data_IF_738598924902
#
_entry.id   IF_738598924902
#
_cell.length_a   1.000
_cell.length_b   1.000
_cell.length_c   1.000
_cell.angle_alpha   90.00
_cell.angle_beta   90.00
_cell.angle_gamma   90.00
#
_symmetry.space_group_name_H-M   'P 1'
#
loop_
_entity.id
_entity.type
_entity.pdbx_description
1 polymer ?
#
# COMPACT_ATOMS: atom_id res chain seq x y z
N UNK A 1 52.09 14.44 38.20
CA UNK A 1 52.39 12.97 37.35
C UNK A 1 51.31 11.89 37.46
N UNK A 2 50.99 11.50 36.57
CA UNK A 2 50.09 9.96 36.81
C UNK A 2 48.57 9.80 37.32
N UNK A 3 47.36 9.78 36.64
CA UNK A 3 46.32 8.93 36.68
C UNK A 3 46.92 7.14 36.45
N UNK A 4 46.05 6.11 36.55
CA UNK A 4 45.34 5.87 37.50
C UNK A 4 45.40 4.68 37.61
N UNK A 5 44.35 3.72 38.40
CA UNK A 5 44.64 2.25 38.45
C UNK A 5 44.08 1.10 37.63
N UNK A 6 44.30 -0.14 37.31
CA UNK A 6 44.25 -1.53 36.79
C UNK A 6 44.40 -2.44 37.58
N UNK A 7 44.23 -3.47 37.91
CA UNK A 7 42.96 -4.35 37.10
C UNK A 7 42.79 -5.64 37.56
N UNK A 8 41.66 -5.97 37.47
CA UNK A 8 40.88 -7.59 38.02
C UNK A 8 41.05 -8.34 39.08
N UNK A 9 39.99 -8.99 39.50
CA UNK A 9 39.06 -10.23 38.50
C UNK A 9 38.31 -10.11 39.84
N UNK A 10 36.80 -11.08 39.05
CA UNK A 10 36.11 -12.30 38.93
C UNK A 10 35.51 -12.29 40.10
N UNK A 11 33.79 -12.44 40.57
CA UNK A 11 33.14 -13.29 40.37
C UNK A 11 32.27 -13.13 40.82
N UNK A 12 31.08 -13.23 39.51
CA UNK A 12 29.57 -12.90 39.65
C UNK A 12 28.55 -13.83 38.50
N UNK A 13 28.13 -14.72 39.56
CA UNK A 13 27.24 -15.86 39.13
C UNK A 13 26.69 -15.20 37.68
N UNK A 14 26.38 -16.04 36.57
CA UNK A 14 25.53 -15.35 35.69
C UNK A 14 24.42 -16.27 35.94
N UNK A 15 23.29 -15.28 36.49
CA UNK A 15 21.95 -16.47 35.99
C UNK A 15 21.95 -16.13 34.43
N UNK A 16 20.78 -17.27 34.27
CA UNK A 16 20.78 -17.37 32.99
C UNK A 16 19.84 -16.16 32.29
N UNK A 17 19.91 -16.04 30.77
CA UNK A 17 18.81 -14.68 30.47
C UNK A 17 17.42 -15.20 30.68
N UNK A 18 16.49 -14.64 30.64
CA UNK A 18 15.12 -14.46 30.84
C UNK A 18 14.67 -15.15 28.97
N UNK A 19 13.84 -16.35 29.13
CA UNK A 19 13.66 -17.24 27.66
C UNK A 19 12.41 -15.86 27.48
N UNK A 20 13.07 -15.42 26.11
CA UNK A 20 11.83 -14.66 25.28
C UNK A 20 11.12 -15.88 24.48
N UNK A 21 10.03 -15.87 25.54
CA UNK A 21 8.71 -15.85 24.12
C UNK A 21 9.16 -15.01 23.51
N UNK A 22 9.51 -15.83 22.07
CA UNK A 22 9.26 -15.08 20.70
C UNK A 22 7.47 -16.10 20.35
N UNK A 23 6.44 -15.38 20.23
CA UNK A 23 5.56 -15.19 19.80
C UNK A 23 6.11 -15.97 18.03
N UNK A 24 5.14 -17.16 17.33
CA UNK A 24 5.57 -17.57 16.96
C UNK A 24 6.08 -17.38 15.45
N UNK A 25 6.39 -17.14 14.13
CA UNK A 25 6.72 -16.51 13.17
C UNK A 25 5.60 -16.81 12.66
N UNK A 26 4.30 -15.59 12.09
CA UNK A 26 3.39 -15.87 11.09
C UNK A 26 4.15 -16.54 10.04
N UNK A 27 3.64 -17.95 10.24
CA UNK A 27 4.10 -18.86 8.62
C UNK A 27 3.34 -17.87 7.53
N UNK A 28 4.28 -17.37 6.63
CA UNK A 28 4.28 -17.37 4.89
C UNK A 28 3.98 -18.83 5.09
N UNK A 29 2.83 -19.11 3.53
CA UNK A 29 2.78 -20.84 3.23
C UNK A 29 3.95 -21.11 2.47
N UNK A 30 4.63 -22.13 3.18
CA UNK A 30 5.97 -23.15 2.70
C UNK A 30 6.23 -22.81 1.05
N UNK A 31 6.84 -22.37 1.07
CA UNK A 31 7.32 -22.60 -0.38
C UNK A 31 7.96 -23.70 -0.45
N UNK A 32 7.46 -24.84 -0.72
CA UNK A 32 7.86 -26.26 -1.06
C UNK A 32 8.62 -26.53 -2.20
N UNK A 33 9.84 -26.26 -2.16
CA UNK A 33 10.99 -26.70 -2.92
C UNK A 33 10.59 -27.79 -3.50
N UNK A 34 10.05 -28.26 -4.92
CA UNK A 34 9.71 -29.95 -5.09
C UNK A 34 10.88 -29.62 -6.21
N UNK A 35 11.80 -30.72 -5.73
CA UNK A 35 13.23 -30.96 -6.71
C UNK A 35 12.46 -31.32 -7.84
N UNK A 36 12.99 -31.35 -9.17
CA UNK A 36 12.25 -32.14 -10.89
C UNK A 36 12.45 -33.32 -10.91
N UNK A 37 12.26 -34.18 -10.09
CA UNK A 37 12.06 -35.21 -11.17
C UNK A 37 10.84 -36.91 -10.61
N UNK A 38 10.10 -37.03 -11.71
CA UNK A 38 9.29 -37.93 -11.75
C UNK A 38 7.89 -38.15 -10.65
N UNK A 39 6.52 -37.57 -10.82
CA UNK A 39 5.06 -37.93 -10.94
C UNK A 39 4.96 -37.22 -12.00
N UNK A 40 4.33 -37.59 -13.23
CA UNK A 40 3.21 -37.45 -14.21
C UNK A 40 1.97 -38.61 -14.24
N UNK A 41 1.32 -37.70 -12.71
CA UNK A 41 0.38 -38.63 -12.26
C UNK A 41 -1.07 -37.47 -12.20
N UNK A 42 -1.34 -37.48 -13.62
CA UNK A 42 -2.88 -36.37 -14.11
C UNK A 42 -3.60 -36.59 -12.52
N UNK A 43 -3.76 -35.61 -11.57
CA UNK A 43 -4.70 -36.30 -10.40
C UNK A 43 -5.86 -35.10 -11.36
N UNK A 44 -7.02 -36.18 -11.51
CA UNK A 44 -8.27 -35.95 -12.29
C UNK A 44 -8.46 -35.13 -10.85
N UNK A 45 -9.09 -34.35 -10.82
CA UNK A 45 -9.82 -33.15 -10.14
C UNK A 45 -11.28 -34.01 -10.07
N UNK A 46 -11.82 -35.01 -9.28
CA UNK A 46 -13.22 -35.66 -8.98
C UNK A 46 -14.17 -34.84 -8.48
N UNK A 47 -14.98 -34.42 -9.00
CA UNK A 47 -15.91 -33.74 -8.43
C UNK A 47 -17.09 -34.36 -7.65
N UNK A 48 -17.62 -33.88 -6.50
CA UNK A 48 -18.32 -34.95 -5.41
C UNK A 48 -19.24 -35.09 -6.75
N UNK A 49 -20.14 -36.45 -6.04
CA UNK A 49 -21.22 -36.72 -6.37
C UNK A 49 -22.30 -35.99 -6.53
N UNK A 50 -22.46 -34.97 -5.31
CA UNK A 50 -23.53 -33.78 -5.23
C UNK A 50 -23.33 -32.88 -6.10
N UNK A 51 -22.01 -32.50 -6.34
CA UNK A 51 -21.84 -31.54 -7.32
C UNK A 51 -21.78 -31.80 -8.75
N UNK A 52 -21.42 -32.82 -9.05
CA UNK A 52 -21.63 -33.59 -9.90
C UNK A 52 -23.51 -33.47 -10.28
N UNK A 53 -23.97 -34.35 -10.10
CA UNK A 53 -25.50 -34.18 -9.71
C UNK A 53 -26.32 -32.80 -9.86
N UNK A 54 -26.01 -31.93 -9.41
CA UNK A 54 -26.39 -30.35 -9.60
C UNK A 54 -25.90 -29.87 -10.81
N UNK A 55 -24.69 -30.27 -11.64
CA UNK A 55 -24.12 -29.60 -12.80
C UNK A 55 -24.88 -30.33 -13.97
N UNK A 56 -25.37 -31.49 -13.95
CA UNK A 56 -26.10 -32.47 -14.61
C UNK A 56 -27.44 -32.07 -14.52
N UNK A 57 -28.28 -31.65 -13.38
CA UNK A 57 -29.36 -30.75 -13.49
C UNK A 57 -29.47 -29.72 -13.42
N UNK A 58 -28.61 -28.64 -13.86
CA UNK A 58 -28.45 -27.08 -14.37
C UNK A 58 -28.24 -26.90 -15.56
N UNK A 59 -27.59 -28.34 -16.20
CA UNK A 59 -27.43 -28.45 -17.69
C UNK A 59 -28.84 -29.05 -18.28
N UNK A 60 -29.67 -29.53 -17.49
CA UNK A 60 -31.09 -29.89 -17.68
C UNK A 60 -32.07 -29.05 -18.31
N UNK A 61 -31.99 -27.65 -17.76
CA UNK A 61 -32.98 -26.53 -17.74
C UNK A 61 -33.00 -26.01 -19.45
N UNK A 62 -34.59 -25.67 -19.52
CA UNK A 62 -34.25 -24.51 -21.32
C UNK A 62 -33.54 -23.84 -21.12
N UNK A 63 -32.93 -22.68 -19.95
CA UNK A 63 -32.16 -21.61 -19.93
C UNK A 63 -30.86 -21.65 -19.50
N UNK A 64 -30.69 -23.32 -19.86
CA UNK A 64 -28.93 -23.61 -18.92
C UNK A 64 -27.65 -23.23 -20.19
N UNK A 65 -27.08 -22.20 -19.29
CA UNK A 65 -25.90 -21.80 -19.51
C UNK A 65 -24.92 -22.83 -20.54
N UNK A 66 -24.57 -22.41 -21.57
CA UNK A 66 -23.62 -23.49 -22.52
C UNK A 66 -22.66 -23.85 -21.61
N UNK A 67 -22.14 -23.64 -20.89
CA UNK A 67 -21.10 -24.02 -19.47
C UNK A 67 -21.36 -25.53 -19.60
N UNK A 68 -22.25 -24.83 -18.17
CA UNK A 68 -23.03 -25.88 -17.75
C UNK A 68 -23.91 -27.13 -18.63
N UNK A 69 -24.05 -27.11 -19.47
CA UNK A 69 -24.56 -28.23 -20.40
C UNK A 69 -22.90 -28.39 -21.19
N UNK A 70 -21.59 -27.97 -21.43
CA UNK A 70 -20.14 -28.57 -22.03
C UNK A 70 -19.81 -29.54 -20.46
N UNK A 71 -19.68 -28.67 -19.26
CA UNK A 71 -19.53 -29.55 -17.90
C UNK A 71 -20.14 -30.76 -17.45
N UNK A 72 -21.98 -30.36 -18.03
CA UNK A 72 -22.76 -31.84 -18.05
C UNK A 72 -21.71 -33.41 -18.84
N UNK A 73 -21.80 -32.85 -20.31
CA UNK A 73 -21.35 -33.75 -20.95
C UNK A 73 -19.58 -34.50 -20.91
N UNK A 74 -18.99 -33.56 -20.53
CA UNK A 74 -17.56 -33.81 -19.60
C UNK A 74 -17.73 -34.65 -18.67
N UNK A 75 -18.91 -34.78 -17.80
CA UNK A 75 -18.59 -35.59 -16.71
C UNK A 75 -19.38 -37.12 -16.94
N UNK A 76 -20.62 -37.13 -18.28
CA UNK A 76 -20.83 -38.22 -17.88
C UNK A 76 -20.00 -38.93 -19.16
N UNK A 77 -19.45 -38.09 -19.80
CA UNK A 77 -18.17 -38.66 -20.92
C UNK A 77 -18.88 -38.97 -22.22
N UNK A 78 -19.95 -37.90 -22.68
CA UNK A 78 -20.41 -38.28 -23.75
C UNK A 78 -19.36 -37.35 -25.02
N UNK A 79 -17.93 -36.91 -24.51
CA UNK A 79 -17.52 -36.31 -25.45
C UNK A 79 -16.23 -37.07 -26.13
N UNK A 80 -16.00 -37.32 -27.99
CA UNK A 80 -14.58 -37.81 -28.29
C UNK A 80 -13.60 -37.00 -26.93
N UNK A 81 -12.59 -38.09 -27.61
CA UNK A 81 -11.44 -37.87 -26.34
C UNK A 81 -10.47 -36.65 -27.48
N UNK A 82 -10.77 -36.29 -28.79
CA UNK A 82 -10.46 -34.60 -29.36
C UNK A 82 -11.30 -33.57 -29.19
N UNK A 83 -12.47 -33.77 -28.74
CA UNK A 83 -13.26 -32.76 -28.64
C UNK A 83 -13.43 -32.30 -26.86
N UNK A 84 -13.08 -33.75 -26.25
CA UNK A 84 -12.74 -33.38 -24.97
C UNK A 84 -11.74 -32.49 -24.16
N UNK A 85 -10.49 -32.36 -25.02
CA UNK A 85 -9.45 -31.48 -24.84
C UNK A 85 -10.22 -29.99 -24.90
N UNK A 86 -10.77 -29.90 -26.04
CA UNK A 86 -11.22 -28.65 -26.26
C UNK A 86 -12.20 -27.73 -25.21
N UNK A 87 -13.50 -28.98 -25.21
CA UNK A 87 -14.40 -28.84 -23.76
C UNK A 87 -13.81 -28.36 -22.47
N UNK A 88 -12.31 -28.96 -22.09
CA UNK A 88 -12.48 -28.85 -20.92
C UNK A 88 -11.25 -27.25 -21.13
N UNK A 89 -11.02 -26.90 -21.59
CA UNK A 89 -9.95 -25.85 -21.98
C UNK A 89 -11.15 -24.84 -22.27
N UNK A 90 -12.37 -24.89 -23.12
CA UNK A 90 -13.45 -23.67 -23.19
C UNK A 90 -13.52 -23.73 -21.27
N UNK A 91 -14.24 -24.62 -20.52
CA UNK A 91 -14.60 -24.68 -18.94
C UNK A 91 -13.84 -24.23 -18.70
N UNK A 92 -12.28 -24.36 -18.67
CA UNK A 92 -11.34 -23.99 -17.86
C UNK A 92 -11.09 -22.58 -18.18
N UNK A 93 -11.50 -21.75 -19.40
CA UNK A 93 -11.74 -20.11 -19.76
C UNK A 93 -12.86 -19.53 -19.32
N UNK A 94 -14.17 -20.22 -19.44
CA UNK A 94 -15.12 -19.42 -18.52
C UNK A 94 -14.73 -19.66 -17.02
N UNK A 95 -14.34 -20.68 -16.29
CA UNK A 95 -14.45 -20.16 -14.85
C UNK A 95 -12.75 -19.41 -14.80
N UNK A 96 -11.95 -19.69 -15.33
CA UNK A 96 -11.34 -18.07 -14.78
C UNK A 96 -11.62 -16.63 -15.14
N UNK A 97 -12.40 -16.16 -16.17
CA UNK A 97 -13.24 -15.13 -16.57
C UNK A 97 -14.15 -14.78 -15.53
N UNK A 98 -15.09 -15.79 -14.88
CA UNK A 98 -15.85 -15.92 -13.98
C UNK A 98 -14.98 -15.18 -12.55
N UNK A 99 -13.86 -15.91 -12.27
CA UNK A 99 -13.44 -15.61 -11.25
C UNK A 99 -12.66 -14.27 -11.15
N UNK A 100 -12.24 -13.79 -12.62
CA UNK A 100 -12.24 -12.51 -13.11
C UNK A 100 -12.70 -11.37 -12.63
N UNK A 101 -13.99 -11.90 -13.16
CA UNK A 101 -15.24 -11.02 -13.04
C UNK A 101 -15.34 -10.87 -11.68
N UNK A 102 -15.51 -12.34 -10.65
CA UNK A 102 -15.65 -12.22 -9.15
C UNK A 102 -14.62 -11.10 -8.45
N UNK A 103 -13.78 -11.35 -8.69
CA UNK A 103 -12.48 -10.81 -8.09
C UNK A 103 -12.42 -8.94 -8.48
N UNK A 104 -12.97 -9.05 -9.65
CA UNK A 104 -12.98 -7.18 -10.34
C UNK A 104 -14.40 -6.78 -9.14
N UNK A 105 -15.41 -7.20 -8.85
CA UNK A 105 -16.33 -7.16 -8.05
C UNK A 105 -15.80 -6.74 -6.57
N UNK A 106 -14.94 -7.75 -5.81
CA UNK A 106 -14.50 -7.47 -4.83
C UNK A 106 -13.70 -6.35 -4.69
N UNK A 107 -12.44 -6.36 -5.57
CA UNK A 107 -12.01 -5.18 -5.58
C UNK A 107 -12.17 -3.80 -5.50
N UNK A 108 -13.52 -3.72 -6.06
CA UNK A 108 -14.25 -2.70 -6.65
C UNK A 108 -15.31 -2.19 -5.42
N UNK A 109 -16.21 -3.12 -4.63
CA UNK A 109 -16.43 -3.30 -3.48
C UNK A 109 -15.47 -2.62 -2.17
N UNK A 110 -14.39 -3.22 -2.56
CA UNK A 110 -12.83 -3.25 -1.23
C UNK A 110 -12.65 -1.36 -1.67
N UNK A 111 -12.66 -0.91 -2.90
CA UNK A 111 -12.15 0.34 -2.90
C UNK A 111 -13.23 1.07 -2.77
N UNK A 112 -14.40 1.00 -2.59
CA UNK A 112 -15.78 2.19 -2.61
C UNK A 112 -15.86 1.67 -0.90
N UNK A 113 -15.05 1.02 0.40
CA UNK A 113 -14.95 0.90 1.31
C UNK A 113 -13.97 1.89 1.79
N UNK A 114 -12.99 1.34 1.42
CA UNK A 114 -12.13 2.26 1.38
C UNK A 114 -11.63 4.05 1.16
N UNK A 115 -12.30 4.13 0.06
CA UNK A 115 -12.36 5.58 -0.43
C UNK A 115 -13.98 6.57 0.20
N UNK A 116 -14.49 5.20 1.18
CA UNK A 116 -15.57 5.84 1.57
C UNK A 116 -16.91 6.34 0.73
N UNK A 117 -16.77 6.10 -0.45
CA UNK A 117 -17.16 6.27 -1.48
C UNK A 117 -18.99 6.55 -1.15
N UNK A 118 -19.98 5.75 -0.94
CA UNK A 118 -20.87 5.69 -0.61
C UNK A 118 -21.60 6.68 0.81
N UNK A 119 -20.19 7.52 1.29
CA UNK A 119 -21.15 8.09 2.09
C UNK A 119 -21.33 9.30 2.19
N UNK A 120 -21.92 10.38 3.13
CA UNK A 120 -22.11 11.65 2.76
C UNK A 120 -20.56 12.31 2.62
N UNK A 121 -20.38 13.43 1.94
CA UNK A 121 -19.40 14.43 1.51
C UNK A 121 -18.54 14.38 2.94
N UNK A 122 -19.45 14.94 4.17
CA UNK A 122 -19.30 15.42 5.51
C UNK A 122 -18.12 14.51 6.26
N UNK A 123 -18.59 13.06 6.11
CA UNK A 123 -18.60 11.93 6.72
C UNK A 123 -17.65 11.57 6.37
N UNK A 124 -17.71 10.93 5.13
CA UNK A 124 -16.14 10.64 4.07
C UNK A 124 -15.22 11.72 4.44
N UNK A 125 -15.39 13.20 4.46
CA UNK A 125 -14.09 13.71 4.72
C UNK A 125 -13.59 13.95 6.13
N UNK A 126 -14.53 13.17 7.30
CA UNK A 126 -14.09 13.01 8.61
C UNK A 126 -13.25 11.55 8.36
N UNK A 127 -14.08 10.70 8.35
CA UNK A 127 -13.22 8.77 8.26
C UNK A 127 -11.83 9.34 7.46
N UNK A 128 -11.81 10.00 6.26
CA UNK A 128 -10.66 9.72 5.72
C UNK A 128 -9.57 10.74 6.15
N UNK A 129 -9.96 11.68 7.08
CA UNK A 129 -9.17 11.98 7.96
C UNK A 129 -8.54 11.75 9.17
N UNK A 130 -9.76 10.76 9.99
CA UNK A 130 -9.10 9.38 10.83
C UNK A 130 -8.25 8.79 10.45
N UNK A 131 -8.50 7.83 9.66
CA UNK A 131 -7.55 7.36 8.67
C UNK A 131 -6.51 7.53 8.27
N UNK A 132 -6.47 8.91 8.35
CA UNK A 132 -4.83 9.80 7.32
C UNK A 132 -4.28 9.96 9.02
N UNK A 133 -5.14 10.43 10.31
CA UNK A 133 -4.09 10.42 11.53
C UNK A 133 -4.12 8.72 12.60
N UNK A 134 -4.60 8.01 11.93
CA UNK A 134 -3.69 6.71 12.72
C UNK A 134 -2.82 6.39 11.51
N UNK A 135 -2.83 6.02 10.67
CA UNK A 135 -1.78 6.11 9.25
C UNK A 135 -0.38 6.80 9.50
N UNK A 136 -0.67 8.43 10.41
CA UNK A 136 0.58 9.16 10.45
C UNK A 136 1.06 8.15 12.16
N UNK A 137 0.17 8.18 13.21
CA UNK A 137 0.46 7.46 14.21
C UNK A 137 0.99 5.93 14.28
N UNK A 138 0.83 4.78 13.05
CA UNK A 138 1.38 4.14 12.65
C UNK A 138 2.74 4.02 11.83
N UNK A 139 2.90 5.28 11.49
CA UNK A 139 3.72 5.03 10.01
C UNK A 139 3.17 5.33 8.45
N UNK A 140 2.83 6.74 7.43
CA UNK A 140 2.39 6.40 6.33
C UNK A 140 3.61 6.54 5.93
N UNK A 141 3.49 5.82 4.40
CA UNK A 141 4.43 6.16 3.21
C UNK A 141 3.85 6.74 2.21
N UNK A 142 4.95 8.07 2.38
CA UNK A 142 4.83 9.64 1.49
C UNK A 142 6.05 9.40 1.04
N UNK A 143 4.99 9.83 -0.40
CA UNK A 143 6.37 10.03 -1.77
C UNK A 143 6.84 11.20 -1.97
N UNK A 144 8.23 12.01 -0.63
CA UNK A 144 8.62 12.68 -0.74
C UNK A 144 9.53 13.43 -1.76
N UNK A 145 9.28 14.48 -2.05
CA UNK A 145 10.57 15.16 -2.83
C UNK A 145 11.63 15.69 -2.68
N UNK A 146 11.30 15.91 -1.69
CA UNK A 146 12.57 16.99 -0.54
C UNK A 146 13.69 16.26 0.07
N UNK A 147 13.83 15.30 0.43
CA UNK A 147 14.80 14.84 0.90
C UNK A 147 15.99 14.14 0.26
N UNK A 148 16.96 14.15 1.15
CA UNK A 148 18.43 14.64 1.20
C UNK A 148 19.29 13.65 0.03
N UNK A 149 18.69 12.65 -0.26
CA UNK A 149 18.89 11.31 -0.88
C UNK A 149 17.51 11.14 -1.82
N UNK A 150 18.10 11.34 -3.31
CA UNK A 150 16.83 10.98 -3.95
C UNK A 150 16.65 9.57 -3.91
N UNK A 151 15.40 9.33 -3.43
CA UNK A 151 15.04 8.06 -3.08
C UNK A 151 13.48 7.93 -3.97
N UNK A 152 13.59 6.97 -4.28
CA UNK A 152 12.73 6.26 -5.56
C UNK A 152 11.35 5.78 -4.60
N UNK A 153 11.80 5.62 -3.28
CA UNK A 153 11.10 4.60 -2.40
C UNK A 153 10.38 5.59 -1.76
N UNK A 154 8.93 5.49 -1.13
CA UNK A 154 8.25 6.31 -0.64
C UNK A 154 8.93 6.08 1.08
N UNK A 155 9.01 7.72 1.97
CA UNK A 155 9.32 7.82 2.97
C UNK A 155 8.37 7.61 3.94
N UNK A 156 8.52 6.75 4.97
CA UNK A 156 7.81 6.52 6.33
C UNK A 156 7.95 8.15 7.08
N UNK A 157 6.35 8.52 6.94
CA UNK A 157 6.24 9.64 8.46
C UNK A 157 5.29 9.69 9.27
N UNK A 158 6.09 9.40 10.45
CA UNK A 158 5.37 9.46 11.59
C UNK A 158 4.65 10.59 12.24
N UNK A 159 3.77 10.49 13.01
CA UNK A 159 3.54 11.28 13.79
C UNK A 159 3.36 11.35 15.38
N UNK A 160 3.57 12.42 16.58
CA UNK A 160 4.12 12.06 17.82
C UNK A 160 2.52 11.57 18.14
N UNK A 161 2.40 11.25 19.38
CA UNK A 161 1.12 11.03 19.53
C UNK A 161 -0.18 12.01 20.23
N UNK A 162 0.60 13.44 20.35
CA UNK A 162 -0.18 14.15 20.57
C UNK A 162 -0.54 15.04 19.11
N UNK A 163 -0.24 14.68 17.66
CA UNK A 163 -0.39 14.86 16.57
C UNK A 163 0.14 16.37 16.56
N UNK A 164 1.25 17.01 17.17
CA UNK A 164 1.63 18.41 17.13
C UNK A 164 3.20 18.01 16.15
N UNK A 165 3.76 16.81 16.10
CA UNK A 165 4.93 16.79 15.09
C UNK A 165 4.75 15.74 14.08
N UNK A 166 5.80 15.99 13.43
CA UNK A 166 5.89 15.07 12.35
C UNK A 166 7.20 14.84 12.38
N UNK A 167 8.10 13.54 11.75
CA UNK A 167 9.51 13.08 12.03
C UNK A 167 9.38 11.95 10.44
N UNK A 168 10.55 12.20 9.54
CA UNK A 168 10.82 11.37 8.63
C UNK A 168 11.98 11.04 8.43
N UNK A 169 12.48 9.84 8.13
CA UNK A 169 14.23 9.41 7.71
C UNK A 169 14.36 7.94 7.39
N UNK A 170 15.56 8.23 7.29
CA UNK A 170 16.57 6.82 6.62
C UNK A 170 16.47 5.95 7.19
N UNK A 171 15.95 5.57 8.67
CA UNK A 171 15.37 4.54 8.99
C UNK A 171 14.07 4.01 9.24
N UNK A 172 13.73 3.58 8.12
CA UNK A 172 12.04 3.10 8.02
C UNK A 172 11.30 1.91 8.56
N UNK A 173 12.47 1.47 9.85
CA UNK A 173 12.86 0.18 10.87
C UNK A 173 11.73 0.23 12.37
N UNK A 174 11.50 1.83 12.56
CA UNK A 174 11.16 1.81 13.85
C UNK A 174 10.51 2.81 13.76
N UNK A 175 9.30 3.31 14.55
CA UNK A 175 8.71 5.06 15.29
C UNK A 175 9.63 5.56 16.02
N UNK A 176 9.44 6.27 15.74
CA UNK A 176 10.61 7.04 16.55
C UNK A 176 10.07 7.41 17.69
N UNK A 177 10.88 7.46 18.98
CA UNK A 177 10.65 7.77 20.36
C UNK A 177 10.46 9.14 20.54
N UNK A 178 9.75 9.14 21.86
CA UNK A 178 8.99 10.31 22.45
C UNK A 178 10.68 11.62 22.45
N UNK A 179 11.51 11.03 22.91
CA UNK A 179 12.45 12.01 23.29
C UNK A 179 13.30 12.65 21.64
N UNK A 180 13.08 11.95 20.46
CA UNK A 180 13.51 11.83 19.29
C UNK A 180 12.06 12.75 18.94
N UNK A 181 11.22 13.11 19.32
CA UNK A 181 10.21 13.89 18.65
C UNK A 181 10.78 14.91 18.95
N UNK A 182 10.87 15.36 20.96
CA UNK A 182 10.82 15.92 21.03
C UNK A 182 12.34 16.86 20.92
N UNK A 183 13.71 16.49 20.63
CA UNK A 183 14.77 16.75 20.21
C UNK A 183 14.62 17.48 19.34
N UNK A 184 13.82 17.17 18.19
CA UNK A 184 13.84 17.83 16.82
C UNK A 184 14.86 17.47 15.87
N UNK A 185 14.89 18.16 14.57
CA UNK A 185 16.01 17.60 13.76
C UNK A 185 16.23 17.83 12.13
N UNK A 186 16.95 17.55 11.15
CA UNK A 186 16.38 17.92 9.56
C UNK A 186 15.23 17.50 9.49
N UNK A 187 14.63 16.35 9.82
CA UNK A 187 13.55 15.61 8.89
C UNK A 187 12.57 15.42 9.97
N UNK A 188 12.04 16.91 10.47
CA UNK A 188 11.52 17.13 11.36
C UNK A 188 10.60 18.40 11.20
N UNK A 189 9.19 18.51 11.19
CA UNK A 189 8.23 19.50 11.35
C UNK A 189 7.13 19.54 12.50
N UNK A 190 7.11 20.79 12.94
CA UNK A 190 5.96 21.04 13.77
C UNK A 190 4.61 21.73 13.51
N UNK A 191 3.94 20.73 13.29
CA UNK A 191 2.66 21.68 13.22
C UNK A 191 2.56 23.22 13.60
N UNK A 192 2.27 23.97 14.83
CA UNK A 192 2.49 25.22 15.24
C UNK A 192 3.53 26.18 13.70
N UNK A 193 4.44 25.22 13.46
CA UNK A 193 5.89 26.26 12.66
C UNK A 193 5.12 26.19 11.06
N UNK A 194 4.05 25.87 10.92
CA UNK A 194 3.78 25.50 9.30
C UNK A 194 3.15 26.91 8.76
N UNK A 195 3.82 27.33 8.01
CA UNK A 195 3.62 28.67 7.39
C UNK A 195 1.98 28.68 6.16
N UNK A 196 2.63 27.80 5.63
CA UNK A 196 1.61 27.70 4.08
C UNK A 196 1.70 25.79 4.24
N UNK A 197 0.31 25.33 3.34
CA UNK A 197 -0.03 24.73 2.79
C UNK A 197 -0.92 24.72 1.23
N UNK A 198 -0.26 24.22 0.17
CA UNK A 198 -0.89 24.70 -1.02
C UNK A 198 -0.58 23.48 -1.90
N UNK A 199 -1.32 23.17 -2.60
CA UNK A 199 -2.12 22.36 -3.62
C UNK A 199 -0.83 22.43 -4.74
N UNK A 200 -0.23 22.19 -5.79
CA UNK A 200 0.26 21.82 -6.92
C UNK A 200 0.03 20.95 -8.02
N UNK A 201 -0.89 21.39 -8.89
CA UNK A 201 -0.91 20.26 -10.16
C UNK A 201 -0.39 21.02 -11.15
N UNK A 202 -0.04 19.48 -12.45
CA UNK A 202 0.77 19.61 -13.42
C UNK A 202 1.79 20.69 -13.68
N UNK A 203 2.13 21.67 -12.21
CA UNK A 203 3.53 22.32 -12.04
C UNK A 203 3.90 22.14 -11.13
N UNK A 204 5.20 22.57 -11.06
CA UNK A 204 6.35 22.58 -10.11
C UNK A 204 6.34 23.90 -9.27
N UNK A 205 6.66 23.93 -8.14
CA UNK A 205 7.06 25.13 -7.06
C UNK A 205 8.07 25.94 -7.73
N UNK A 206 9.01 26.97 -7.65
CA UNK A 206 9.55 27.39 -8.76
C UNK A 206 10.93 26.62 -8.09
N UNK A 207 11.31 26.62 -6.64
CA UNK A 207 12.24 25.04 -5.97
C UNK A 207 12.58 23.88 -6.43
N UNK A 208 11.26 23.96 -7.52
CA UNK A 208 11.72 22.36 -7.29
C UNK A 208 11.16 22.02 -9.27
N UNK A 209 11.00 23.16 -9.77
CA UNK A 209 10.71 22.75 -11.02
C UNK A 209 12.17 22.49 -11.74
N UNK A 210 13.19 23.11 -11.47
CA UNK A 210 14.58 22.71 -11.96
C UNK A 210 15.01 21.23 -11.54
N UNK A 211 14.69 20.84 -10.70
CA UNK A 211 14.82 19.36 -9.88
C UNK A 211 14.37 18.08 -10.94
N UNK A 212 13.20 18.54 -10.39
CA UNK A 212 11.66 17.71 -10.58
C UNK A 212 11.25 18.36 -12.42
N UNK A 213 11.97 18.79 -13.07
CA UNK A 213 11.20 18.79 -14.41
C UNK A 213 10.62 17.91 -14.98
N UNK A 214 11.30 16.47 -15.13
CA UNK A 214 11.52 14.95 -15.38
C UNK A 214 9.61 14.63 -15.00
N UNK A 215 9.41 14.97 -13.91
CA UNK A 215 7.95 14.63 -13.53
C UNK A 215 7.11 15.27 -14.14
N UNK A 216 7.04 16.64 -14.83
CA UNK A 216 5.89 17.03 -15.38
C UNK A 216 5.85 16.42 -17.15
N UNK A 217 6.87 15.80 -17.32
CA UNK A 217 7.39 15.59 -18.76
C UNK A 217 6.41 14.28 -19.10
N UNK A 218 5.83 12.94 -18.32
CA UNK A 218 5.32 11.62 -18.31
C UNK A 218 4.37 12.15 -18.99
N UNK A 219 3.70 12.60 -19.84
CA UNK A 219 2.68 12.45 -20.75
C UNK A 219 3.34 13.29 -22.73
N UNK A 220 4.33 12.45 -23.14
CA UNK A 220 4.43 12.64 -24.96
C UNK A 220 5.12 11.77 -25.30
N UNK A 221 4.22 10.79 -26.00
CA UNK A 221 5.28 9.46 -26.39
C UNK A 221 5.61 8.44 -26.16
N UNK A 222 5.12 7.35 -26.45
CA UNK A 222 5.13 6.10 -25.26
C UNK A 222 6.70 5.00 -25.27
N UNK A 223 6.05 4.48 -23.83
CA UNK A 223 6.83 2.99 -24.33
C UNK A 223 6.22 2.49 -23.73
N UNK A 224 5.54 1.55 -24.04
CA UNK A 224 4.86 -0.15 -23.34
C UNK A 224 6.12 -0.65 -22.75
N UNK A 225 6.72 -0.68 -21.50
CA UNK A 225 7.26 -1.47 -20.50
C UNK A 225 6.26 -1.77 -19.68
N UNK A 226 6.32 -3.46 -19.93
CA UNK A 226 5.40 -4.10 -19.28
C UNK A 226 5.65 -4.85 -18.07
N UNK A 227 5.66 -4.54 -17.23
CA UNK A 227 5.66 -5.54 -15.50
C UNK A 227 4.57 -4.70 -14.55
N UNK A 228 3.58 -6.16 -15.05
CA UNK A 228 2.62 -6.82 -13.72
C UNK A 228 1.50 -5.20 -13.44
N UNK A 229 0.52 -5.06 -14.17
CA UNK A 229 -0.54 -4.38 -13.68
C UNK A 229 -1.31 -5.53 -12.54
N UNK A 230 -1.11 -5.11 -11.19
CA UNK A 230 -2.96 -5.38 -10.72
C UNK A 230 -3.24 -4.32 -9.89
N UNK A 231 -3.67 -3.31 -10.99
CA UNK A 231 -3.68 -2.11 -10.76
C UNK A 231 -5.51 -2.03 -11.89
N UNK A 232 -6.82 -1.57 -11.50
CA UNK A 232 -7.67 -1.33 -12.46
C UNK A 232 -7.46 -0.31 -13.33
N UNK A 233 -7.27 0.29 -14.44
CA UNK A 233 -7.17 1.67 -15.55
C UNK A 233 -8.02 2.57 -14.94
N UNK A 234 -7.32 3.58 -14.05
CA UNK A 234 -7.80 4.96 -13.50
C UNK A 234 -7.91 5.66 -14.77
N UNK A 235 -9.73 5.53 -15.16
CA UNK A 235 -10.14 7.17 -15.16
C UNK A 235 -9.83 8.75 -14.77
N UNK A 236 -8.38 9.25 -15.27
CA UNK A 236 -8.23 10.30 -14.74
C UNK A 236 -6.74 10.51 -15.92
N UNK A 237 -6.82 11.94 -16.55
CA UNK A 237 -5.44 11.80 -17.30
C UNK A 237 -4.39 12.28 -16.47
N UNK A 238 -3.45 11.17 -16.35
CA UNK A 238 -1.97 10.93 -14.95
C UNK A 238 -1.04 12.57 -15.18
N UNK A 239 -1.58 13.16 -14.50
CA UNK A 239 -1.08 14.47 -14.30
C UNK A 239 -0.09 14.29 -12.80
N UNK A 240 0.92 15.59 -12.91
CA UNK A 240 1.41 14.98 -11.68
C UNK A 240 0.54 16.32 -10.28
N UNK A 241 0.32 15.44 -9.32
CA UNK A 241 -0.29 15.95 -8.08
C UNK A 241 0.58 16.25 -7.57
N UNK A 242 0.94 17.49 -6.47
CA UNK A 242 1.97 17.46 -5.56
C UNK A 242 0.94 18.42 -4.16
N UNK A 243 1.25 18.32 -2.86
CA UNK A 243 0.97 19.14 -1.73
C UNK A 243 2.79 19.68 -1.07
N UNK A 244 2.69 21.33 -1.48
CA UNK A 244 3.84 21.90 -0.69
C UNK A 244 3.09 22.22 0.56
N UNK A 245 4.36 22.15 1.70
CA UNK A 245 4.20 22.28 3.06
C UNK A 245 5.40 23.14 3.06
N UNK A 246 4.69 24.75 3.69
CA UNK A 246 6.16 25.59 3.69
C UNK A 246 6.16 25.60 5.24
N UNK A 247 7.06 25.45 5.93
CA UNK A 247 7.09 25.42 7.42
C UNK A 247 8.47 26.06 7.69
N UNK A 248 8.79 26.74 9.38
CA UNK A 248 9.94 27.20 10.06
C UNK A 248 10.67 25.59 10.46
N UNK A 249 11.80 25.75 10.68
CA UNK A 249 12.81 24.63 10.54
C UNK A 249 12.44 24.68 12.10
N UNK A 250 12.03 23.28 12.66
CA UNK A 250 12.34 23.06 14.01
C UNK A 250 13.63 23.51 15.22
N UNK A 251 14.52 23.23 14.45
CA UNK A 251 16.02 23.75 15.39
C UNK A 251 16.71 24.94 14.77
N UNK A 252 16.03 25.45 13.32
CA UNK A 252 16.98 27.27 13.22
C UNK A 252 15.84 27.57 12.57
N UNK A 253 14.97 28.19 14.02
CA UNK A 253 14.29 29.38 13.38
C UNK A 253 14.27 30.16 12.79
N UNK A 254 15.35 30.95 12.43
CA UNK A 254 15.46 31.62 10.99
C UNK A 254 15.42 31.28 9.45
N UNK A 255 15.37 29.55 9.29
CA UNK A 255 15.10 29.46 8.27
C UNK A 255 14.06 28.73 8.16
N UNK A 256 13.24 28.98 6.51
CA UNK A 256 12.29 28.28 6.24
C UNK A 256 12.79 27.05 5.48
N UNK A 257 11.78 25.85 5.57
CA UNK A 257 12.00 24.69 4.67
C UNK A 257 10.85 24.32 4.03
N UNK A 258 10.52 23.66 3.22
CA UNK A 258 10.17 23.15 2.38
C UNK A 258 9.94 21.80 2.00
N UNK A 259 8.32 21.06 2.56
CA UNK A 259 8.53 19.51 2.14
C UNK A 259 7.19 19.46 1.00
N UNK A 260 7.34 18.74 -0.33
CA UNK A 260 7.57 18.63 -0.80
C UNK A 260 6.76 16.73 -1.24
N UNK A 261 4.94 16.98 -1.51
CA UNK A 261 4.72 15.57 -1.22
C UNK A 261 4.04 15.06 -2.57
N UNK A 262 3.92 13.77 -3.20
CA UNK A 262 3.56 13.58 -4.48
C UNK A 262 2.64 12.41 -3.78
N UNK A 263 1.43 13.07 -4.70
CA UNK A 263 -0.22 11.76 -4.66
C UNK A 263 -0.59 11.60 -5.69
N UNK A 264 -1.33 10.57 -5.69
CA UNK A 264 -1.70 9.78 -7.52
C UNK A 264 -2.78 10.02 -8.08
N UNK A 265 -3.43 11.12 -7.44
CA UNK A 265 -4.77 11.89 -7.88
C UNK A 265 -4.98 13.29 -7.21
N UNK A 266 -5.95 13.76 -7.92
CA UNK A 266 -6.82 15.45 -7.20
C UNK A 266 -6.94 15.05 -6.37
N UNK A 267 -7.93 13.95 -5.81
CA UNK A 267 -9.19 13.86 -4.57
C UNK A 267 -8.14 13.42 -3.35
N UNK A 268 -6.47 12.92 -3.27
CA UNK A 268 -5.91 12.44 -2.68
C UNK A 268 -4.90 13.84 -2.00
N UNK A 269 -4.77 14.68 -3.20
CA UNK A 269 -4.38 15.87 -2.90
C UNK A 269 -4.96 16.86 -2.14
N UNK A 270 -6.23 16.99 -2.45
CA UNK A 270 -7.28 17.77 -1.72
C UNK A 270 -7.41 17.00 -0.18
N UNK A 271 -7.44 15.80 0.07
CA UNK A 271 -8.29 15.34 1.06
C UNK A 271 -6.63 15.31 2.33
N UNK A 272 -5.23 15.41 1.55
CA UNK A 272 -4.30 15.91 2.38
C UNK A 272 -4.35 17.08 2.71
N UNK A 273 -4.94 18.05 1.82
CA UNK A 273 -4.34 19.29 2.02
C UNK A 273 -5.03 19.52 3.35
N UNK A 274 -6.59 19.61 3.52
CA UNK A 274 -7.69 19.36 4.66
C UNK A 274 -7.12 18.67 5.66
N UNK A 275 -6.83 17.31 5.74
CA UNK A 275 -6.30 17.00 6.74
C UNK A 275 -4.93 17.73 7.20
N UNK A 276 -4.02 17.85 6.86
CA UNK A 276 -2.88 18.78 7.32
C UNK A 276 -3.44 20.06 7.56
N UNK A 277 -4.12 20.83 6.59
CA UNK A 277 -4.87 22.56 7.63
C UNK A 277 -5.46 22.56 8.72
N UNK A 278 -6.38 20.61 8.92
CA UNK A 278 -7.03 20.74 10.14
C UNK A 278 -5.77 20.36 11.38
N UNK A 279 -5.16 19.61 11.16
CA UNK A 279 -3.83 19.45 12.14
C UNK A 279 -3.06 21.02 12.44
N UNK A 280 -2.99 21.56 11.36
CA UNK A 280 -2.10 23.17 11.68
C UNK A 280 -3.14 23.48 12.57
N UNK A 281 -4.42 23.41 12.14
CA UNK A 281 -5.84 24.73 13.10
C UNK A 281 -5.67 24.03 14.46
N UNK A 282 -5.52 22.56 14.58
CA UNK A 282 -5.02 22.02 16.10
C UNK A 282 -4.10 22.51 16.84
N UNK A 283 -3.14 22.45 16.41
CA UNK A 283 -2.19 22.48 16.70
C UNK A 283 -1.53 24.29 17.02
N UNK A 284 -2.31 24.94 16.31
CA UNK A 284 -1.73 26.34 16.89
C UNK A 284 -3.10 27.06 17.75
N UNK A 285 -4.25 26.29 18.01
CA UNK A 285 -5.20 26.40 19.10
C UNK A 285 -4.75 26.33 20.81
N UNK A 286 -3.77 25.58 20.49
CA UNK A 286 -2.80 24.57 21.83
C UNK A 286 -1.92 26.27 22.39
#
# INVERSE_FOLDING_TARGET
>A
MHKPPFTRSMENEASPPPVVHQPPPLSSPARRHTSPDKANSSKRFRLTKRASDYLVRAAAQPSAAPSSVIQAKLIRGDYHTDVERMAKAVVALEKNRLLASKSARRSEMRHADVTCSAWSPEDRHQALHQTFVAHLLDGIKLQLLNVRVRSKKPTVVYGNDTLTTLKWGATPARKPSVTEFARGGTHTLHFMDVVSIAPWSNTLPPSFALKYKHLLSTKAGGEVQQESATSPPDAGGGGLHTVLIVYIHATKRAKEKQLLIQVQGMEEQTQLVDSFSKLVAIAKKK
#
